data_IF_252077380993
#
_entry.id   IF_252077380993
#
_cell.length_a   1.000
_cell.length_b   1.000
_cell.length_c   1.000
_cell.angle_alpha   90.00
_cell.angle_beta   90.00
_cell.angle_gamma   90.00
#
_symmetry.space_group_name_H-M   'P 1'
#
loop_
_entity.id
_entity.type
_entity.pdbx_description
1 polymer ?
#
# COMPACT_ATOMS: atom_id res chain seq x y z
N UNK A 1 -8.30 -6.84 0.17
CA UNK A 1 -7.27 -6.61 0.25
C UNK A 1 -6.56 -7.68 -0.84
N UNK A 2 -6.36 -7.84 -2.08
CA UNK A 2 -5.48 -8.71 -3.07
C UNK A 2 -4.80 -8.37 -3.88
N UNK A 3 -4.18 -9.61 -4.49
CA UNK A 3 -2.57 -9.50 -5.00
C UNK A 3 -1.33 -8.90 -4.41
N UNK A 4 -1.12 -9.28 -3.24
CA UNK A 4 -0.47 -9.46 -2.43
C UNK A 4 0.10 -7.83 -1.56
N UNK A 5 -1.05 -7.43 -2.17
CA UNK A 5 -0.39 -5.77 -0.96
C UNK A 5 -1.10 -5.51 0.62
N UNK A 6 -0.96 -5.13 1.32
CA UNK A 6 -1.31 -5.17 2.21
C UNK A 6 -1.18 -3.83 2.90
N UNK A 7 -2.20 -3.47 4.58
CA UNK A 7 -2.42 -1.73 4.95
C UNK A 7 -2.28 -2.04 6.50
N UNK A 8 -1.24 -1.07 6.53
CA UNK A 8 -0.85 -0.89 7.53
C UNK A 8 -1.64 -0.15 8.87
N UNK A 9 -2.24 0.04 9.57
CA UNK A 9 -3.30 1.36 10.26
C UNK A 9 -2.44 1.73 11.33
N UNK A 10 -2.40 3.69 11.26
CA UNK A 10 -1.73 3.97 12.41
C UNK A 10 -3.45 5.22 12.81
N UNK A 11 -3.25 4.53 13.83
CA UNK A 11 -4.45 5.31 14.67
C UNK A 11 -4.15 6.22 15.56
N UNK A 12 -3.85 7.71 14.71
CA UNK A 12 -3.33 8.77 15.03
C UNK A 12 -3.82 9.65 13.90
N UNK A 13 -4.24 10.66 14.28
CA UNK A 13 -4.93 11.53 13.93
C UNK A 13 -6.16 11.25 12.88
N UNK A 14 -6.46 11.52 11.66
CA UNK A 14 -7.33 11.47 10.77
C UNK A 14 -7.24 10.18 10.46
N UNK A 15 -6.31 9.12 10.86
CA UNK A 15 -6.40 7.96 10.42
C UNK A 15 -5.52 7.39 9.43
N UNK A 16 -4.29 7.69 9.49
CA UNK A 16 -3.44 7.32 8.21
C UNK A 16 -4.06 5.75 7.79
N UNK A 17 -3.39 5.77 6.71
CA UNK A 17 -2.92 3.96 5.96
C UNK A 17 -1.51 3.78 5.56
N UNK A 18 -1.04 3.35 5.35
CA UNK A 18 -0.16 2.22 4.37
C UNK A 18 -0.16 1.64 3.82
N UNK A 19 -0.08 1.46 2.12
CA UNK A 19 0.13 -0.14 1.76
C UNK A 19 1.70 -0.47 1.67
N UNK A 20 1.80 -1.43 1.90
CA UNK A 20 2.83 -2.47 1.38
C UNK A 20 2.74 -3.42 0.82
N UNK A 21 3.64 -4.41 0.07
CA UNK A 21 4.20 -5.48 -0.21
C UNK A 21 5.33 -6.36 0.30
N UNK A 22 5.51 -7.28 0.65
CA UNK A 22 6.58 -8.20 1.14
C UNK A 22 7.25 -9.14 -0.23
N UNK A 23 8.35 -9.12 -0.51
CA UNK A 23 9.22 -10.12 -1.02
C UNK A 23 10.20 -10.51 -0.44
N UNK A 24 9.96 -11.73 0.28
CA UNK A 24 10.65 -12.97 1.00
C UNK A 24 10.57 -11.98 2.62
N UNK A 25 11.90 -11.31 2.81
CA UNK A 25 12.07 -10.82 3.89
C UNK A 25 12.02 -9.32 3.87
N UNK A 26 11.85 -8.66 2.07
CA UNK A 26 12.18 -7.42 2.49
C UNK A 26 10.51 -6.85 2.65
N UNK A 27 10.20 -5.86 3.15
CA UNK A 27 9.09 -5.05 3.07
C UNK A 27 9.32 -3.90 1.94
N UNK A 28 8.09 -3.58 1.14
CA UNK A 28 8.56 -2.86 0.29
C UNK A 28 7.36 -1.88 0.42
N UNK A 29 7.44 -0.54 1.16
CA UNK A 29 6.28 0.81 1.32
C UNK A 29 6.40 1.60 -0.18
N UNK A 30 4.86 0.96 -0.36
CA UNK A 30 4.45 1.50 -1.53
C UNK A 30 4.14 3.24 -1.17
N UNK A 31 5.33 4.21 -1.59
CA UNK A 31 4.94 5.15 -1.46
C UNK A 31 3.16 6.06 -1.69
N UNK A 32 2.45 5.46 -1.71
CA UNK A 32 0.86 5.66 -1.85
C UNK A 32 0.36 5.72 -0.13
N UNK A 33 0.04 6.74 0.41
CA UNK A 33 -0.42 6.51 1.74
C UNK A 33 -1.16 8.13 1.90
N UNK A 34 -2.14 7.89 2.98
CA UNK A 34 -3.55 8.61 2.96
C UNK A 34 -3.91 8.49 4.03
N UNK A 35 -5.17 9.44 4.53
CA UNK A 35 -5.79 9.28 5.48
C UNK A 35 -7.68 8.11 4.73
N UNK A 36 -7.81 8.45 6.15
CA UNK A 36 -9.38 7.72 5.86
C UNK A 36 -10.33 8.28 4.56
N UNK A 37 -10.08 9.28 3.88
CA UNK A 37 -10.85 10.04 3.36
C UNK A 37 -10.28 9.28 1.59
N UNK A 38 -8.95 9.07 1.76
CA UNK A 38 -8.21 8.77 0.48
C UNK A 38 -8.25 7.24 -0.06
N UNK A 39 -8.62 6.71 1.13
CA UNK A 39 -8.76 5.11 1.19
C UNK A 39 -8.81 4.63 -0.35
N UNK A 40 -10.17 4.92 -1.08
CA UNK A 40 -10.43 4.23 -2.70
C UNK A 40 -9.43 4.53 -3.41
N UNK A 41 -8.81 5.50 -3.58
CA UNK A 41 -7.65 6.17 -4.43
C UNK A 41 -6.45 5.72 -4.05
N UNK A 42 -6.20 5.30 -2.72
CA UNK A 42 -4.65 5.05 -2.29
C UNK A 42 -4.95 3.22 -2.41
N UNK A 43 -5.74 2.72 -2.23
CA UNK A 43 -5.70 1.29 -2.78
C UNK A 43 -5.48 1.06 -4.36
N UNK A 44 -6.20 1.92 -5.18
CA UNK A 44 -5.95 1.92 -6.53
C UNK A 44 -4.65 1.91 -6.71
N UNK A 45 -4.00 3.14 -5.92
CA UNK A 45 -2.63 3.18 -6.50
C UNK A 45 -1.69 2.30 -5.71
N UNK A 46 -2.20 1.95 -4.74
CA UNK A 46 -1.31 0.53 -4.45
C UNK A 46 -1.09 -0.50 -5.19
N UNK A 47 -2.24 -0.97 -5.40
CA UNK A 47 -2.43 -2.52 -6.35
C UNK A 47 -1.78 -1.88 -7.88
N UNK A 48 -1.38 -1.01 -8.69
CA UNK A 48 -1.14 -0.46 -9.96
C UNK A 48 0.61 -0.30 -9.40
N UNK A 49 1.00 -0.02 -8.52
CA UNK A 49 2.27 0.17 -8.15
C UNK A 49 2.93 -1.27 -7.72
N UNK A 50 2.36 -2.15 -6.97
CA UNK A 50 2.88 -3.41 -7.08
C UNK A 50 2.67 -4.29 -7.81
N UNK A 51 1.89 -4.22 -8.85
CA UNK A 51 1.57 -4.56 -10.46
C UNK A 51 3.11 -4.32 -11.41
N UNK A 52 3.61 -3.15 -11.23
CA UNK A 52 4.44 -2.41 -11.95
C UNK A 52 6.01 -3.08 -11.47
N UNK A 53 6.20 -3.45 -10.16
CA UNK A 53 7.13 -3.35 -8.88
C UNK A 53 7.37 -4.97 -9.32
N UNK A 54 6.46 -5.81 -9.20
CA UNK A 54 6.57 -7.44 -10.02
C UNK A 54 6.98 -7.53 -10.90
N UNK A 55 6.38 -6.54 -12.13
CA UNK A 55 7.19 -7.03 -13.44
C UNK A 55 8.34 -6.41 -13.58
N UNK A 56 9.26 -5.77 -12.84
CA UNK A 56 10.77 -5.36 -12.52
C UNK A 56 11.55 -6.45 -12.03
N UNK A 57 12.49 -6.99 -13.11
CA UNK A 57 13.08 -7.97 -12.80
C UNK A 57 13.82 -8.29 -11.17
#
# INVERSE_FOLDING_TARGET
>A
MGKGVNELRIHYGPGYRVYFQRRGNMIVILLCGGDKSSQSRDIKTALRLAAEWNESP
#
